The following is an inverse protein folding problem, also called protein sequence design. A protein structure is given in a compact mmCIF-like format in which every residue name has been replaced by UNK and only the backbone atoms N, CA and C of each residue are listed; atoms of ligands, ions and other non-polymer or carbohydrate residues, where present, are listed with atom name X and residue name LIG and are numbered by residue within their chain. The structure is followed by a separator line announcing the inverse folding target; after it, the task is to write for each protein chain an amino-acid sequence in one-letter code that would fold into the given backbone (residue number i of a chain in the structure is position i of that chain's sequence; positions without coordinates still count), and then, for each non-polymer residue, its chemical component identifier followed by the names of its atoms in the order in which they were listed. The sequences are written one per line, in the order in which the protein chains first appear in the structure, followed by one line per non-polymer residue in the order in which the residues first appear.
data_IF_296137920805
#
_entry.id   IF_296137920805
#
_cell.length_a   1.000
_cell.length_b   1.000
_cell.length_c   1.000
_cell.angle_alpha   90.00
_cell.angle_beta   90.00
_cell.angle_gamma   90.00
#
_symmetry.space_group_name_H-M   'P 1'
#
loop_
_entity.id
_entity.type
_entity.pdbx_description
1 polymer ?
#
# COMPACT_ATOMS: atom_id res chain seq x y z
N UNK A 1 -9.97 -8.19 5.26
CA UNK A 1 -10.18 -8.81 3.74
C UNK A 1 -11.74 -8.37 3.59
N UNK A 2 -11.68 -7.19 2.37
CA UNK A 2 -12.90 -6.50 2.27
C UNK A 2 -13.36 -8.08 1.43
N UNK A 3 -15.31 -7.79 1.81
CA UNK A 3 -16.10 -8.39 0.84
C UNK A 3 -16.31 -8.06 -0.47
N UNK A 4 -16.08 -9.51 -1.07
CA UNK A 4 -15.92 -9.66 -3.07
C UNK A 4 -17.58 -9.01 -3.61
N UNK A 5 -17.41 -7.91 -4.01
CA UNK A 5 -18.42 -7.08 -4.38
C UNK A 5 -19.25 -7.40 -5.56
N UNK A 6 -19.93 -7.91 -5.64
CA UNK A 6 -20.49 -8.59 -6.84
C UNK A 6 -21.40 -7.89 -7.65
N UNK A 7 -21.62 -6.22 -7.20
CA UNK A 7 -22.77 -5.95 -7.88
C UNK A 7 -21.90 -4.30 -8.16
N UNK A 8 -23.11 -3.81 -9.43
CA UNK A 8 -21.83 -2.16 -9.89
C UNK A 8 -23.43 -1.17 -9.73
N UNK A 9 -22.98 -0.11 -9.38
CA UNK A 9 -24.02 0.70 -9.18
C UNK A 9 -24.45 1.39 -10.80
N UNK A 10 -26.03 1.88 -11.10
CA UNK A 10 -26.38 1.26 -12.45
C UNK A 10 -27.03 2.88 -12.72
N UNK A 11 -25.92 3.42 -13.30
CA UNK A 11 -26.64 4.90 -13.41
C UNK A 11 -27.70 5.27 -14.38
N UNK A 12 -28.22 6.37 -13.98
CA UNK A 12 -29.49 7.03 -15.19
C UNK A 12 -29.70 8.52 -15.18
N UNK A 13 -30.31 8.61 -16.21
CA UNK A 13 -30.41 9.88 -16.43
C UNK A 13 -31.20 10.65 -15.25
N UNK A 14 -31.39 11.83 -14.62
CA UNK A 14 -31.59 12.73 -13.65
C UNK A 14 -31.71 12.00 -12.46
N UNK A 15 -30.77 10.57 -12.06
CA UNK A 15 -30.73 10.25 -10.76
C UNK A 15 -30.23 10.99 -9.78
N UNK A 16 -30.64 11.10 -8.66
CA UNK A 16 -30.11 12.09 -7.40
C UNK A 16 -29.37 11.25 -7.16
N UNK A 17 -27.93 11.73 -6.60
CA UNK A 17 -26.90 11.03 -6.09
C UNK A 17 -26.89 10.71 -4.63
N UNK A 18 -26.99 9.91 -3.39
CA UNK A 18 -26.13 10.39 -2.53
C UNK A 18 -24.98 9.70 -1.95
N UNK A 19 -24.42 9.80 -0.77
CA UNK A 19 -23.29 9.64 0.01
C UNK A 19 -23.01 8.15 0.24
N UNK A 20 -24.25 7.20 0.25
CA UNK A 20 -23.83 6.21 -0.24
C UNK A 20 -24.40 5.17 -1.52
N UNK A 21 -24.08 6.17 -2.46
CA UNK A 21 -23.84 5.75 -4.24
C UNK A 21 -22.62 5.98 -4.60
N UNK A 22 -21.75 6.76 -3.47
CA UNK A 22 -20.53 7.23 -3.99
C UNK A 22 -19.65 6.38 -3.44
N UNK A 23 -19.78 5.69 -2.15
CA UNK A 23 -19.16 4.87 -1.04
C UNK A 23 -19.10 3.49 -1.69
N UNK A 24 -20.15 3.17 -2.41
CA UNK A 24 -20.76 2.15 -3.25
C UNK A 24 -20.10 1.77 -4.48
N UNK A 25 -19.82 2.95 -5.35
CA UNK A 25 -19.22 2.81 -6.60
C UNK A 25 -17.32 2.75 -5.91
N UNK A 26 -17.05 3.71 -5.06
CA UNK A 26 -15.49 3.17 -4.72
C UNK A 26 -15.19 2.35 -4.36
N UNK A 27 -16.21 1.70 -3.52
CA UNK A 27 -16.22 0.16 -2.51
C UNK A 27 -15.77 -1.20 -4.15
N UNK A 28 -16.74 -1.03 -4.65
CA UNK A 28 -16.44 -1.79 -6.37
C UNK A 28 -15.17 -1.45 -6.66
N UNK A 29 -14.97 -0.48 -6.93
CA UNK A 29 -13.47 -0.07 -7.80
C UNK A 29 -12.37 -0.35 -6.61
N UNK A 30 -11.96 -0.28 -5.69
CA UNK A 30 -11.42 -0.94 -4.69
C UNK A 30 -11.20 -2.11 -4.76
N UNK A 31 -12.31 -3.44 -4.49
CA UNK A 31 -12.81 -4.54 -4.87
C UNK A 31 -11.83 -5.45 -6.08
N UNK A 32 -12.52 -4.56 -7.44
CA UNK A 32 -12.34 -4.57 -8.79
C UNK A 32 -10.40 -4.87 -8.34
N UNK A 33 -10.07 -4.17 -8.28
CA UNK A 33 -8.46 -3.74 -8.14
C UNK A 33 -7.72 -4.69 -6.88
N UNK A 34 -8.19 -4.43 -5.97
CA UNK A 34 -7.62 -5.49 -4.90
C UNK A 34 -7.44 -7.29 -5.52
N UNK A 35 -8.45 -7.44 -5.92
CA UNK A 35 -8.71 -9.21 -6.34
C UNK A 35 -8.19 -8.94 -7.71
N UNK A 36 -7.79 -8.12 -8.67
CA UNK A 36 -7.51 -8.63 -9.63
C UNK A 36 -5.66 -8.57 -9.29
N UNK A 37 -5.58 -7.70 -8.53
CA UNK A 37 -3.60 -7.64 -7.25
C UNK A 37 -4.04 -8.85 -7.04
N UNK A 38 -4.63 -9.67 -5.71
CA UNK A 38 -4.75 -10.43 -5.45
C UNK A 38 -4.53 -12.03 -5.72
N UNK A 39 -5.09 -12.25 -7.41
CA UNK A 39 -5.52 -13.51 -7.58
C UNK A 39 -4.54 -13.30 -8.94
N UNK A 40 -4.50 -12.28 -9.88
CA UNK A 40 -3.51 -12.56 -11.28
C UNK A 40 -2.42 -11.89 -10.79
N UNK A 41 -1.54 -11.57 -10.09
CA UNK A 41 -0.29 -11.39 -9.23
C UNK A 41 0.01 -11.77 -8.40
N UNK A 42 1.51 -12.17 -8.34
CA UNK A 42 2.73 -12.40 -6.69
C UNK A 42 2.70 -10.88 -6.07
N UNK A 43 2.56 -11.10 -5.07
CA UNK A 43 2.53 -10.07 -3.82
C UNK A 43 4.05 -9.71 -3.65
N UNK A 44 4.83 -8.50 -4.13
CA UNK A 44 5.88 -8.69 -3.66
C UNK A 44 6.08 -6.69 -4.65
N UNK A 45 7.35 -6.25 -4.57
CA UNK A 45 7.95 -4.85 -4.84
C UNK A 45 7.49 -5.24 -6.40
N UNK A 46 7.14 -4.35 -6.50
CA UNK A 46 6.50 -4.07 -8.44
C UNK A 46 7.43 -3.20 -8.95
N UNK A 47 7.93 -1.73 -8.41
CA UNK A 47 9.03 -0.99 -8.75
C UNK A 47 9.69 -0.62 -7.41
N UNK A 48 10.92 0.25 -7.72
CA UNK A 48 11.47 1.13 -6.72
C UNK A 48 11.85 0.47 -5.13
N UNK A 49 11.71 1.21 -4.08
CA UNK A 49 11.78 0.81 -2.58
C UNK A 49 12.69 -0.15 -2.60
N UNK A 50 13.72 0.91 -3.01
CA UNK A 50 15.75 -0.05 -3.33
C UNK A 50 15.96 0.55 -1.71
N UNK A 51 16.75 -0.31 -0.97
CA UNK A 51 17.02 0.15 0.50
C UNK A 51 18.27 0.82 -0.32
N UNK A 52 18.90 1.69 0.37
CA UNK A 52 20.58 2.21 0.22
C UNK A 52 21.22 2.74 1.07
N UNK A 53 22.49 2.09 1.78
CA UNK A 53 23.01 2.50 2.71
C UNK A 53 23.75 4.07 2.27
N UNK A 54 23.13 5.07 3.66
CA UNK A 54 23.71 6.39 3.02
C UNK A 54 24.62 6.84 4.40
N UNK A 55 24.94 6.37 5.65
CA UNK A 55 26.10 6.27 6.28
C UNK A 55 26.34 5.16 7.34
N UNK A 56 27.13 5.10 7.69
CA UNK A 56 27.23 3.67 8.66
C UNK A 56 25.93 2.57 9.43
N UNK A 57 25.18 4.01 9.78
CA UNK A 57 24.25 3.94 10.19
C UNK A 57 22.93 4.30 9.89
N UNK A 58 22.65 4.69 8.97
CA UNK A 58 21.45 5.47 8.50
C UNK A 58 21.47 4.74 6.65
N UNK A 59 20.60 4.65 6.45
CA UNK A 59 19.78 3.98 5.19
C UNK A 59 18.18 4.90 4.91
N UNK A 60 18.39 4.29 2.83
CA UNK A 60 17.62 5.39 2.84
C UNK A 60 16.30 4.47 1.67
N UNK A 61 15.24 4.50 1.89
CA UNK A 61 13.88 3.62 0.89
C UNK A 61 13.58 4.32 -0.12
N UNK A 62 14.38 4.05 -1.48
CA UNK A 62 13.53 4.83 -2.57
C UNK A 62 11.94 4.80 -2.81
N UNK A 63 11.35 6.02 -3.86
CA UNK A 63 10.24 6.12 -3.82
C UNK A 63 10.00 4.09 -4.75
N UNK A 64 8.66 4.28 -4.32
CA UNK A 64 8.10 2.62 -5.23
C UNK A 64 6.68 2.41 -4.82
N UNK A 65 6.97 1.44 -5.71
CA UNK A 65 5.11 0.58 -5.25
C UNK A 65 5.47 -0.71 -5.01
N UNK A 66 4.76 -1.53 -4.45
CA UNK A 66 4.57 -2.77 -3.87
C UNK A 66 2.92 -3.73 -3.72
N UNK A 67 3.14 -4.50 -3.75
CA UNK A 67 1.55 -5.12 -3.47
C UNK A 67 1.62 -6.44 -2.30
N UNK A 68 0.71 -5.96 -1.39
CA UNK A 68 0.89 -6.97 -0.30
C UNK A 68 -0.19 -8.21 -0.47
N UNK A 69 0.00 -8.95 0.55
CA UNK A 69 -0.91 -10.62 0.29
C UNK A 69 -2.17 -10.28 -0.28
N UNK A 70 -2.69 -9.03 0.30
CA UNK A 70 -4.30 -9.20 0.36
C UNK A 70 -4.93 -8.17 -0.84
N UNK A 71 -3.61 -7.87 -1.91
CA UNK A 71 -3.88 -7.19 -3.16
C UNK A 71 -3.45 -5.28 -3.09
N UNK A 72 -3.30 -5.23 -1.84
CA UNK A 72 -3.29 -3.47 -1.43
C UNK A 72 -2.34 -3.47 -2.28
N UNK A 73 -2.13 -2.06 -3.06
CA UNK A 73 -1.12 -1.34 -3.26
C UNK A 73 -0.65 -0.30 -2.30
N UNK A 74 0.71 -0.57 -1.89
CA UNK A 74 1.77 0.20 -0.98
C UNK A 74 2.52 1.40 -2.26
N UNK A 75 2.11 2.35 -1.84
CA UNK A 75 3.14 3.61 -2.41
C UNK A 75 3.74 4.41 -1.82
N UNK A 76 4.94 4.35 -1.82
CA UNK A 76 5.72 5.17 -1.48
C UNK A 76 6.36 6.49 -1.94
N UNK A 77 5.64 7.59 -2.63
CA UNK A 77 5.60 8.15 -3.10
C UNK A 77 7.38 9.33 -3.09
N UNK A 78 7.69 9.37 -1.97
CA UNK A 78 8.98 10.12 -1.55
C UNK A 78 10.28 9.22 -1.27
N UNK A 79 11.23 9.56 -0.80
CA UNK A 79 12.97 9.16 -0.33
C UNK A 79 12.13 9.04 1.02
N UNK A 80 12.78 7.83 2.04
CA UNK A 80 12.02 8.20 3.04
C UNK A 80 13.62 7.45 3.85
N UNK A 81 13.96 8.03 4.91
CA UNK A 81 15.26 7.93 5.53
C UNK A 81 15.16 7.55 6.96
N UNK A 82 15.56 6.77 6.98
CA UNK A 82 15.99 5.40 8.85
C UNK A 82 17.36 5.72 9.34
N UNK A 83 17.07 6.56 10.74
CA UNK A 83 18.07 6.25 11.47
C UNK A 83 18.24 5.01 12.58
N UNK A 84 19.17 4.01 11.98
CA UNK A 84 19.74 3.32 12.79
C UNK A 84 20.54 3.19 14.20
N UNK A 85 20.52 4.47 14.76
CA UNK A 85 21.79 4.83 15.39
C UNK A 85 21.62 4.41 16.90
N UNK A 86 20.37 4.42 16.94
CA UNK A 86 19.70 4.02 18.67
C UNK A 86 20.16 2.39 19.01
N UNK A 87 21.01 2.20 19.66
CA UNK A 87 22.07 1.13 19.76
C UNK A 87 20.89 0.16 20.98
N UNK A 88 20.18 0.35 21.52
CA UNK A 88 19.32 -0.22 22.01
C UNK A 88 18.10 -0.76 21.46
N UNK A 89 17.40 -0.01 20.37
CA UNK A 89 16.88 -0.44 19.25
C UNK A 89 17.17 -1.23 18.19
N UNK A 90 18.75 -0.80 17.83
CA UNK A 90 19.44 -1.56 17.10
C UNK A 90 20.43 -2.17 17.75
N UNK A 91 20.89 -2.88 18.40
CA UNK A 91 22.25 -3.25 18.74
C UNK A 91 23.38 -4.27 18.19
N UNK A 92 24.47 -3.65 18.58
CA UNK A 92 25.74 -4.14 17.61
C UNK A 92 25.75 -5.56 16.71
N UNK A 93 26.05 -5.63 15.74
CA UNK A 93 25.87 -7.08 14.69
C UNK A 93 24.35 -7.17 15.06
N UNK A 94 23.57 -6.85 15.20
CA UNK A 94 21.92 -7.57 14.91
C UNK A 94 21.67 -7.35 13.26
N UNK A 95 20.75 -8.19 13.06
CA UNK A 95 19.83 -8.00 11.83
C UNK A 95 18.58 -6.88 11.87
N UNK A 96 18.65 -5.92 10.98
CA UNK A 96 17.34 -5.11 11.35
C UNK A 96 16.43 -5.47 9.52
N UNK A 97 15.18 -5.83 10.06
CA UNK A 97 14.48 -5.91 9.01
C UNK A 97 13.84 -4.71 8.62
N UNK A 98 13.08 -3.87 7.28
CA UNK A 98 12.80 -3.01 7.10
C UNK A 98 11.63 -3.43 6.29
N UNK A 99 10.35 -3.24 7.01
CA UNK A 99 9.11 -3.47 6.71
C UNK A 99 8.21 -2.22 6.22
N UNK A 100 7.60 -2.45 5.00
CA UNK A 100 6.37 -1.56 4.70
C UNK A 100 5.28 -2.20 4.76
N UNK A 101 3.91 -1.17 5.15
CA UNK A 101 2.92 -1.73 5.19
C UNK A 101 1.36 -1.18 4.41
N UNK A 102 0.93 -1.24 3.99
CA UNK A 102 -0.44 -1.03 3.66
C UNK A 102 -1.43 0.26 5.07
N UNK A 103 -1.39 1.38 4.72
CA UNK A 103 -1.90 2.03 5.68
C UNK A 103 -3.11 2.95 5.01
N UNK A 104 -4.35 2.87 4.78
CA UNK A 104 -5.21 3.34 4.33
C UNK A 104 -5.52 4.55 5.21
N UNK A 105 -5.81 6.03 4.60
CA UNK A 105 -5.63 7.49 5.18
C UNK A 105 -7.35 8.19 4.45
N UNK A 106 -7.93 8.22 5.23
CA UNK A 106 -9.51 9.11 4.80
C UNK A 106 -8.84 11.08 4.97
N UNK A 107 -9.25 11.29 3.97
CA UNK A 107 -9.08 12.57 4.05
C UNK A 107 -10.25 13.48 4.25
#
# INVERSE_FOLDING_TARGET
MLEDVTKRLRYFTYQFMEEPDFTDEQNYHLDRRHRHNRLLHTPGIAEGLEVKKTDAKKVKVSPGTAIDSNGQEIVQPEEYSLDLSNGTTYPPNSEVNITIKYNEKLS
#
